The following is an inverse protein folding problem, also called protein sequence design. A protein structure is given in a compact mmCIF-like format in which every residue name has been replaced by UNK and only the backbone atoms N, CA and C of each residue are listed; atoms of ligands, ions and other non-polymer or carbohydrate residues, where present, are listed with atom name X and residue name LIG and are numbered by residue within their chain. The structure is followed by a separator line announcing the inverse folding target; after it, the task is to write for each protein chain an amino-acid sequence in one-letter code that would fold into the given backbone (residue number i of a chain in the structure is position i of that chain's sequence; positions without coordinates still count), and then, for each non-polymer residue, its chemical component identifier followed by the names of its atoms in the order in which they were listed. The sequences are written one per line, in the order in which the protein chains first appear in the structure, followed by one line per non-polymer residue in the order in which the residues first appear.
data_IF_075357911543
#
_entry.id   IF_075357911543
#
_cell.length_a   1.000
_cell.length_b   1.000
_cell.length_c   1.000
_cell.angle_alpha   90.00
_cell.angle_beta   90.00
_cell.angle_gamma   90.00
#
_symmetry.space_group_name_H-M   'P 1'
#
loop_
_entity.id
_entity.type
_entity.pdbx_description
1 polymer ?
#
# COMPACT_ATOMS: atom_id res chain seq x y z
N UNK A 1 -47.15 -40.09 -40.42
CA UNK A 1 -47.34 -40.93 -39.18
C UNK A 1 -47.40 -40.35 -37.88
N UNK A 2 -48.28 -39.40 -37.42
CA UNK A 2 -47.54 -38.50 -36.09
C UNK A 2 -49.10 -38.98 -35.32
N UNK A 3 -49.00 -38.52 -33.87
CA UNK A 3 -50.22 -38.73 -32.73
C UNK A 3 -49.41 -39.74 -31.51
N UNK A 4 -48.90 -39.35 -30.17
CA UNK A 4 -49.92 -38.89 -29.18
C UNK A 4 -49.13 -37.69 -28.17
N UNK A 5 -50.05 -36.85 -27.46
CA UNK A 5 -50.14 -36.12 -26.85
C UNK A 5 -49.98 -36.75 -25.09
N UNK A 6 -49.28 -36.04 -24.53
CA UNK A 6 -49.71 -36.03 -22.44
C UNK A 6 -48.89 -34.90 -22.22
N UNK A 7 -48.93 -33.87 -21.57
CA UNK A 7 -49.68 -33.38 -20.39
C UNK A 7 -49.92 -33.65 -18.94
N UNK A 8 -48.68 -33.33 -18.10
CA UNK A 8 -48.83 -32.56 -17.01
C UNK A 8 -49.70 -32.81 -15.53
N UNK A 9 -49.33 -32.57 -14.59
CA UNK A 9 -49.61 -31.65 -13.76
C UNK A 9 -48.58 -30.75 -12.68
N UNK A 10 -48.58 -29.44 -12.65
CA UNK A 10 -48.92 -28.42 -11.67
C UNK A 10 -48.79 -28.54 -10.12
N UNK A 11 -47.75 -27.85 -9.60
CA UNK A 11 -47.99 -27.35 -8.14
C UNK A 11 -47.34 -26.01 -7.46
N UNK A 12 -47.65 -25.26 -6.89
CA UNK A 12 -46.95 -23.75 -6.42
C UNK A 12 -47.00 -23.28 -5.50
N UNK A 13 -46.49 -22.56 -4.78
CA UNK A 13 -46.10 -22.03 -3.60
C UNK A 13 -44.72 -20.63 -3.60
N UNK A 14 -45.82 -19.88 -3.25
CA UNK A 14 -45.28 -18.21 -3.07
C UNK A 14 -43.52 -18.42 -2.25
N UNK A 15 -42.60 -17.36 -2.36
CA UNK A 15 -41.84 -17.54 -1.35
C UNK A 15 -41.72 -15.85 -1.24
N UNK A 16 -41.21 -15.48 0.52
CA UNK A 16 -41.31 -13.86 0.60
C UNK A 16 -39.93 -13.18 0.66
N UNK A 17 -40.23 -11.93 0.09
CA UNK A 17 -38.29 -11.03 0.42
C UNK A 17 -38.84 -10.71 1.83
N UNK A 18 -37.86 -10.24 2.82
CA UNK A 18 -36.65 -9.97 2.43
C UNK A 18 -35.58 -10.03 3.93
N UNK A 19 -34.45 -9.52 4.39
CA UNK A 19 -33.42 -9.63 3.42
C UNK A 19 -31.85 -10.52 4.23
N UNK A 20 -30.75 -9.77 3.56
CA UNK A 20 -29.91 -9.93 4.67
C UNK A 20 -28.47 -10.89 4.47
N UNK A 21 -27.18 -9.98 3.67
CA UNK A 21 -25.67 -11.24 4.18
C UNK A 21 -25.65 -12.21 4.06
N UNK A 22 -25.22 -12.87 3.15
CA UNK A 22 -24.66 -14.39 2.83
C UNK A 22 -23.59 -13.60 1.21
N UNK A 23 -22.25 -13.44 1.25
CA UNK A 23 -21.42 -13.49 0.02
C UNK A 23 -21.10 -14.86 -0.46
N UNK A 24 -22.26 -15.15 -0.94
CA UNK A 24 -22.28 -16.50 -2.37
C UNK A 24 -21.29 -15.89 -3.07
N UNK A 25 -20.06 -15.73 -3.66
CA UNK A 25 -19.20 -15.85 -4.36
C UNK A 25 -20.18 -16.68 -5.61
N UNK A 26 -20.11 -16.27 -6.51
CA UNK A 26 -20.25 -17.38 -7.84
C UNK A 26 -19.31 -17.74 -8.23
N UNK A 27 -19.13 -18.93 -8.35
CA UNK A 27 -18.24 -19.86 -9.22
C UNK A 27 -18.97 -19.05 -10.88
N UNK A 28 -18.84 -18.47 -11.18
CA UNK A 28 -19.34 -18.04 -12.57
C UNK A 28 -17.94 -16.66 -13.03
N UNK A 29 -16.76 -18.00 -13.82
CA UNK A 29 -15.80 -17.61 -15.24
C UNK A 29 -15.67 -16.50 -14.98
N UNK A 30 -14.99 -15.63 -14.12
CA UNK A 30 -14.33 -14.23 -14.29
C UNK A 30 -12.79 -14.90 -14.44
N UNK A 31 -12.39 -14.52 -16.03
CA UNK A 31 -11.06 -14.16 -16.13
C UNK A 31 -10.60 -13.22 -14.72
N UNK A 32 -9.99 -13.51 -13.75
CA UNK A 32 -8.87 -12.50 -13.73
C UNK A 32 -8.32 -12.07 -14.45
N UNK A 33 -8.79 -10.51 -15.25
CA UNK A 33 -8.08 -10.44 -15.77
C UNK A 33 -6.80 -9.25 -15.17
N UNK A 34 -5.71 -9.91 -15.89
CA UNK A 34 -3.99 -9.30 -15.19
C UNK A 34 -4.07 -7.89 -14.86
N UNK A 35 -4.61 -7.29 -15.26
CA UNK A 35 -4.79 -5.41 -15.36
C UNK A 35 -5.10 -5.63 -13.58
N UNK A 36 -6.55 -6.03 -13.45
CA UNK A 36 -7.02 -6.32 -12.36
C UNK A 36 -6.62 -6.05 -10.98
N UNK A 37 -5.30 -7.49 -10.79
CA UNK A 37 -4.93 -7.70 -10.03
C UNK A 37 -3.93 -7.14 -10.16
N UNK A 38 -3.29 -6.71 -11.31
CA UNK A 38 -1.86 -5.74 -11.14
C UNK A 38 -2.69 -4.06 -10.33
N UNK A 39 -3.27 -3.48 -10.64
CA UNK A 39 -3.71 -2.31 -9.98
C UNK A 39 -4.56 -2.60 -8.33
N UNK A 40 -4.92 -3.60 -7.97
CA UNK A 40 -4.87 -3.95 -6.79
C UNK A 40 -3.62 -3.88 -5.81
N UNK A 41 -2.72 -4.84 -6.28
CA UNK A 41 -1.36 -4.91 -6.05
C UNK A 41 -1.11 -3.60 -6.06
N UNK A 42 -0.65 -2.41 -6.75
CA UNK A 42 0.12 -1.53 -7.03
C UNK A 42 -0.26 -0.52 -6.32
N UNK A 43 -2.04 -0.61 -5.39
CA UNK A 43 -2.79 0.30 -4.81
C UNK A 43 -2.14 -0.25 -3.60
N UNK A 44 -2.35 -1.70 -2.93
CA UNK A 44 -1.78 -1.92 -1.52
C UNK A 44 -0.29 -1.38 -1.35
N UNK A 45 0.70 -1.70 -2.18
CA UNK A 45 2.10 -1.52 -2.21
C UNK A 45 2.24 -0.01 -1.87
N UNK A 46 1.59 0.80 -2.62
CA UNK A 46 1.87 2.55 -2.06
C UNK A 46 1.25 2.50 -0.66
N UNK A 47 -0.16 2.03 -0.17
CA UNK A 47 -0.64 2.02 1.15
C UNK A 47 0.55 1.76 2.32
N UNK A 48 1.35 0.37 2.03
CA UNK A 48 2.00 0.32 2.81
C UNK A 48 3.21 1.09 3.00
N UNK A 49 3.85 1.35 1.64
CA UNK A 49 4.80 2.66 1.85
C UNK A 49 4.64 3.90 2.08
N UNK A 50 3.50 4.09 2.26
CA UNK A 50 3.02 4.95 2.77
C UNK A 50 2.83 4.95 4.11
N UNK A 51 2.44 3.88 4.81
CA UNK A 51 2.45 3.85 6.38
C UNK A 51 3.96 3.41 6.76
N UNK A 52 4.92 3.42 5.91
CA UNK A 52 6.07 3.45 6.69
C UNK A 52 6.26 4.58 6.53
N UNK A 53 6.41 5.58 5.63
CA UNK A 53 7.07 6.96 6.00
C UNK A 53 6.30 7.80 7.33
N UNK A 54 5.20 7.26 7.25
CA UNK A 54 4.38 7.83 8.80
C UNK A 54 4.90 7.34 9.82
N UNK A 55 5.08 6.20 9.77
CA UNK A 55 5.78 5.15 11.08
C UNK A 55 7.22 6.08 11.64
N UNK A 56 7.95 6.24 10.31
CA UNK A 56 9.22 6.95 10.41
C UNK A 56 9.22 8.11 10.96
N UNK A 57 8.52 8.84 10.20
CA UNK A 57 8.15 10.53 10.72
C UNK A 57 7.56 10.88 12.11
N UNK A 58 7.10 9.57 12.79
CA UNK A 58 6.92 9.56 14.41
C UNK A 58 7.58 9.34 15.30
N UNK A 59 8.76 9.04 14.29
CA UNK A 59 10.30 8.80 15.13
C UNK A 59 10.40 7.36 15.26
N UNK A 60 9.68 6.70 14.61
CA UNK A 60 9.11 4.83 15.83
C UNK A 60 9.94 4.59 14.66
N UNK A 61 11.39 4.15 14.31
CA UNK A 61 12.56 3.75 13.40
C UNK A 61 12.43 2.08 13.67
N UNK A 62 12.41 1.50 14.56
CA UNK A 62 12.61 -0.15 14.91
C UNK A 62 10.86 -0.59 14.10
N UNK A 63 9.78 -0.28 14.68
CA UNK A 63 8.46 -0.43 13.92
C UNK A 63 8.55 -0.31 12.18
N UNK A 64 9.32 1.10 11.82
CA UNK A 64 9.45 1.40 10.34
C UNK A 64 10.18 0.72 9.90
N UNK A 65 11.39 0.29 10.18
CA UNK A 65 12.80 -1.24 9.86
C UNK A 65 12.03 -2.11 9.99
N UNK A 66 11.11 -2.97 10.70
CA UNK A 66 10.21 -3.61 10.74
C UNK A 66 9.29 -4.27 9.10
N UNK A 67 8.46 -2.82 9.14
CA UNK A 67 7.71 -2.94 7.98
C UNK A 67 8.20 -3.00 6.54
N UNK A 68 9.56 -2.18 6.39
CA UNK A 68 10.14 -2.27 5.60
C UNK A 68 11.02 -3.78 5.43
N UNK A 69 11.43 -4.48 6.32
CA UNK A 69 11.65 -6.00 5.87
C UNK A 69 10.45 -6.30 5.42
N UNK A 70 9.50 -6.42 5.61
CA UNK A 70 8.23 -6.78 5.21
C UNK A 70 7.76 -6.92 3.47
N UNK A 71 8.16 -5.44 3.22
CA UNK A 71 7.96 -5.02 1.75
C UNK A 71 8.88 -5.78 1.16
N UNK A 72 10.42 -5.67 1.58
CA UNK A 72 11.29 -6.19 0.62
C UNK A 72 11.69 -8.13 0.80
N UNK A 73 11.31 -8.80 1.97
CA UNK A 73 11.09 -9.64 1.98
C UNK A 73 9.76 -10.98 2.18
N UNK A 74 8.92 -9.96 2.00
CA UNK A 74 7.44 -10.57 2.03
C UNK A 74 6.74 -10.38 0.63
N UNK A 75 6.55 -9.20 0.81
CA UNK A 75 6.10 -8.69 -0.66
C UNK A 75 6.81 -8.76 -1.68
N UNK A 76 8.09 -8.98 -1.77
CA UNK A 76 9.04 -9.22 -2.95
C UNK A 76 9.79 -7.94 -3.56
N UNK A 77 9.53 -6.43 -2.89
CA UNK A 77 9.75 -5.41 -3.49
C UNK A 77 10.98 -5.12 -3.78
N UNK A 78 11.63 -4.59 -4.81
CA UNK A 78 12.65 -4.13 -5.05
C UNK A 78 13.08 -2.73 -4.49
N UNK A 79 14.09 -2.44 -3.92
CA UNK A 79 14.63 -1.42 -3.40
C UNK A 79 14.13 0.02 -4.29
N UNK A 80 14.35 0.02 -5.47
CA UNK A 80 13.87 1.06 -6.26
C UNK A 80 12.32 1.18 -6.70
N UNK A 81 11.87 -0.13 -6.55
CA UNK A 81 10.54 0.26 -5.94
C UNK A 81 9.57 0.95 -5.23
N UNK A 82 10.35 0.57 -4.16
CA UNK A 82 10.27 1.19 -2.84
C UNK A 82 10.54 2.86 -2.60
N UNK A 83 11.84 3.44 -2.87
CA UNK A 83 12.42 4.42 -3.46
C UNK A 83 11.27 4.99 -4.60
N UNK A 84 10.75 4.80 -5.58
CA UNK A 84 9.89 5.60 -6.60
C UNK A 84 8.45 5.55 -5.34
N UNK A 85 8.29 4.71 -4.68
CA UNK A 85 6.90 4.53 -4.29
C UNK A 85 6.97 5.85 -2.91
N UNK A 86 8.09 5.67 -2.25
CA UNK A 86 8.38 6.99 -1.47
C UNK A 86 8.37 8.15 -1.71
N UNK A 87 9.08 8.57 -3.06
CA UNK A 87 8.74 9.81 -4.21
C UNK A 87 7.33 9.76 -3.85
N UNK A 88 6.69 9.16 -4.93
CA UNK A 88 5.60 9.63 -4.94
C UNK A 88 4.52 10.28 -3.87
N UNK A 89 4.88 9.51 -2.58
CA UNK A 89 4.12 9.85 -1.29
C UNK A 89 4.28 10.98 -0.77
N UNK A 90 6.02 11.65 -0.77
CA UNK A 90 6.49 12.96 -0.48
C UNK A 90 4.89 13.60 -0.47
N UNK A 91 4.95 13.63 -1.64
CA UNK A 91 4.01 15.18 -1.81
C UNK A 91 2.64 15.18 -1.60
N UNK A 92 2.31 13.99 -0.83
CA UNK A 92 1.02 13.88 -0.31
C UNK A 92 0.42 14.16 1.57
N UNK A 93 2.56 14.23 1.71
CA UNK A 93 2.69 14.19 3.27
C UNK A 93 2.31 15.54 3.57
N UNK A 94 1.73 15.71 5.18
CA UNK A 94 1.12 16.57 5.50
C UNK A 94 2.09 17.11 6.61
N UNK A 95 3.60 17.69 5.91
CA UNK A 95 4.76 18.29 6.37
C UNK A 95 5.00 19.60 5.75
N UNK A 96 6.10 20.59 6.83
CA UNK A 96 6.47 21.63 6.09
C UNK A 96 7.04 21.52 4.51
N UNK A 97 7.10 22.41 3.78
CA UNK A 97 7.81 22.28 2.81
C UNK A 97 9.29 22.26 2.52
N UNK A 98 9.71 23.15 3.59
CA UNK A 98 11.25 23.01 3.76
C UNK A 98 11.55 21.34 3.89
N UNK A 99 10.50 20.50 4.93
CA UNK A 99 10.96 19.13 5.10
C UNK A 99 10.58 18.48 3.87
N UNK A 100 9.79 18.82 3.40
CA UNK A 100 9.23 17.87 1.85
C UNK A 100 10.50 17.93 0.82
N UNK A 101 11.69 19.12 0.41
CA UNK A 101 12.49 19.14 -0.08
C UNK A 101 13.76 19.07 0.53
N UNK A 102 13.67 18.38 1.67
CA UNK A 102 15.04 17.37 2.01
C UNK A 102 14.94 16.26 2.09
N UNK A 103 13.77 15.63 2.17
CA UNK A 103 13.01 14.46 1.43
C UNK A 103 13.19 14.30 0.59
N UNK A 104 13.05 15.25 -0.30
CA UNK A 104 13.33 14.69 -1.84
C UNK A 104 14.62 14.56 -2.44
N UNK A 105 15.77 15.59 -1.23
CA UNK A 105 17.33 15.43 -1.68
C UNK A 105 17.63 13.88 -1.48
N UNK A 106 17.19 13.59 -0.46
CA UNK A 106 17.25 12.25 -0.07
C UNK A 106 16.92 10.96 -0.18
N UNK A 107 15.93 10.89 -0.87
CA UNK A 107 15.69 10.02 -1.49
C UNK A 107 16.00 9.82 -3.01
N UNK A 108 16.58 10.93 -3.35
CA UNK A 108 17.32 10.87 -4.85
C UNK A 108 18.33 10.78 -4.62
N UNK A 109 19.39 11.36 -3.38
CA UNK A 109 20.60 10.75 -3.39
C UNK A 109 20.70 8.83 -2.58
N UNK A 110 19.74 8.58 -2.39
CA UNK A 110 19.38 6.63 -1.64
C UNK A 110 19.22 6.15 -3.44
N UNK A 111 17.83 6.97 -4.36
CA UNK A 111 18.20 6.12 -5.57
C UNK A 111 19.39 5.99 -6.17
N UNK A 112 20.52 7.06 -6.38
CA UNK A 112 21.79 7.01 -6.97
C UNK A 112 22.34 6.01 -6.36
N UNK A 113 22.27 5.73 -5.12
CA UNK A 113 23.51 4.72 -4.19
C UNK A 113 22.86 3.39 -4.68
N UNK A 114 21.37 3.04 -4.76
CA UNK A 114 20.84 1.88 -5.00
C UNK A 114 21.57 1.69 -6.91
N UNK A 115 21.19 2.57 -7.87
CA UNK A 115 21.23 2.17 -9.29
C UNK A 115 23.25 1.71 -9.35
N UNK A 116 23.86 2.35 -8.35
CA UNK A 116 25.47 1.87 -8.12
C UNK A 116 25.41 0.45 -7.73
N UNK A 117 24.36 -0.43 -7.12
CA UNK A 117 25.00 -1.50 -7.10
C UNK A 117 25.03 -2.19 -5.65
N UNK A 118 24.99 -0.69 -4.70
CA UNK A 118 25.25 -0.70 -3.37
C UNK A 118 23.78 -1.99 -2.51
N UNK A 119 24.26 -2.18 -1.58
CA UNK A 119 23.28 -2.78 -0.84
C UNK A 119 22.27 -2.24 -0.50
N UNK A 120 21.04 -2.84 -0.65
CA UNK A 120 19.69 -2.08 -0.89
C UNK A 120 19.38 -1.82 0.89
N UNK A 121 19.44 -3.03 1.63
CA UNK A 121 18.94 -2.99 3.08
C UNK A 121 19.35 -1.69 3.18
N UNK A 122 20.72 -1.79 3.64
CA UNK A 122 21.95 -0.61 3.93
C UNK A 122 20.95 1.09 3.68
N UNK A 123 20.91 1.36 2.59
CA UNK A 123 20.98 2.04 1.64
C UNK A 123 19.27 2.68 2.39
N UNK A 124 18.09 1.54 2.31
CA UNK A 124 16.93 1.80 3.05
C UNK A 124 16.86 2.15 3.99
N UNK A 125 17.12 1.97 4.83
CA UNK A 125 17.78 2.06 6.40
C UNK A 125 18.14 3.41 6.92
N UNK A 126 19.58 3.28 6.19
CA UNK A 126 20.17 4.83 6.26
C UNK A 126 19.27 6.14 6.01
N UNK A 127 17.97 5.32 5.16
CA UNK A 127 16.75 6.89 4.53
C UNK A 127 15.90 6.92 5.92
N UNK A 128 15.67 5.55 6.19
CA UNK A 128 14.35 5.64 7.36
C UNK A 128 15.32 6.63 8.45
N UNK A 129 16.16 6.20 8.88
CA UNK A 129 17.38 6.67 10.15
C UNK A 129 16.93 8.28 9.76
N UNK A 130 17.05 9.14 8.38
CA UNK A 130 17.24 10.28 8.26
C UNK A 130 15.44 10.97 8.63
N UNK A 131 14.79 9.46 8.31
CA UNK A 131 13.47 10.38 8.20
C UNK A 131 12.94 10.35 9.75
N UNK A 132 13.07 9.05 10.53
CA UNK A 132 13.36 9.59 11.81
C UNK A 132 13.58 10.80 12.55
N UNK A 133 15.06 11.18 12.24
CA UNK A 133 15.82 12.66 12.73
C UNK A 133 15.27 13.60 12.04
N UNK A 134 14.66 13.97 11.20
CA UNK A 134 13.43 15.34 10.61
C UNK A 134 12.17 15.06 11.12
N UNK A 135 11.29 13.95 11.36
CA UNK A 135 10.07 13.71 12.06
C UNK A 135 10.39 14.54 14.16
N UNK A 136 11.88 13.74 14.41
CA UNK A 136 11.82 14.24 15.85
C UNK A 136 12.10 15.98 15.73
N UNK A 137 12.44 16.21 14.78
CA UNK A 137 12.77 17.63 14.67
C UNK A 137 11.67 18.32 14.59
N UNK A 138 11.03 18.02 13.61
CA UNK A 138 9.43 18.50 13.64
C UNK A 138 8.49 19.04 15.00
N UNK A 139 8.74 17.36 16.24
CA UNK A 139 8.31 17.43 16.66
C UNK A 139 8.46 18.75 18.00
N UNK A 140 10.26 19.08 17.84
CA UNK A 140 10.59 20.24 18.76
C UNK A 140 10.62 21.81 18.38
N UNK A 141 10.14 21.67 17.39
CA UNK A 141 9.62 23.51 16.89
C UNK A 141 8.28 23.18 17.33
N UNK A 142 7.75 22.10 17.39
CA UNK A 142 5.88 22.15 17.83
C UNK A 142 5.45 22.29 19.39
N UNK A 143 6.60 22.18 20.22
CA UNK A 143 7.04 22.39 21.82
C UNK A 143 7.93 23.08 22.23
N UNK A 144 8.29 23.65 21.09
CA UNK A 144 9.26 24.95 21.23
C UNK A 144 8.29 26.30 21.57
N UNK A 145 7.72 26.17 20.64
CA UNK A 145 6.38 27.34 20.14
C UNK A 145 5.40 27.93 21.35
N UNK A 146 5.31 27.45 22.19
CA UNK A 146 4.63 27.68 23.93
C UNK A 146 5.22 28.22 24.59
N UNK A 147 6.16 28.45 24.83
CA UNK A 147 7.02 29.48 26.47
C UNK A 147 7.00 30.55 25.82
#
# INVERSE_FOLDING_TARGET
MSLYKLTSPVNVVRAQTIPSMAIKIPATNKKITTELLHETLSITRSEDVKTLINTALDGHFMPARNQLYNLLIKHGLSGEDIIRQMQQNIFDLTIPDENKVQLIEKTGETEFRLIRGNNEHIQLESLLAQIVLMGEQLKDFSSNGTK
#
